data_IF_874308918311
#
_entry.id   IF_874308918311
#
_cell.length_a   1.000
_cell.length_b   1.000
_cell.length_c   1.000
_cell.angle_alpha   90.00
_cell.angle_beta   90.00
_cell.angle_gamma   90.00
#
_symmetry.space_group_name_H-M   'P 1'
#
loop_
_entity.id
_entity.type
_entity.pdbx_description
1 polymer ?
#
# COMPACT_ATOMS: atom_id res chain seq x y z
N UNK A 1 -5.01 2.99 -1.19
CA UNK A 1 -4.79 2.43 -2.34
C UNK A 1 -5.58 1.95 -3.18
N UNK A 2 -6.59 2.35 -2.79
CA UNK A 2 -7.99 1.81 -3.44
C UNK A 2 -8.49 3.03 -4.07
N UNK A 3 -8.35 4.62 -4.13
CA UNK A 3 -8.91 5.12 -4.81
C UNK A 3 -7.86 5.93 -5.62
N UNK A 4 -6.58 4.93 -5.91
CA UNK A 4 -5.78 5.47 -6.71
C UNK A 4 -4.62 6.87 -6.31
N UNK A 5 -4.67 7.15 -5.32
CA UNK A 5 -4.18 8.56 -4.99
C UNK A 5 -2.48 8.03 -5.15
N UNK A 6 -1.13 8.84 -4.95
CA UNK A 6 -0.38 8.72 -4.20
C UNK A 6 -0.03 8.79 -2.96
N UNK A 7 0.74 8.32 -2.09
CA UNK A 7 0.69 8.09 -0.82
C UNK A 7 1.93 8.77 -0.10
N UNK A 8 1.89 9.57 0.66
CA UNK A 8 3.33 10.04 1.88
C UNK A 8 2.75 9.00 3.20
N UNK A 9 3.63 8.14 3.41
CA UNK A 9 2.68 7.45 4.83
C UNK A 9 4.38 7.63 6.14
N UNK A 10 3.90 7.55 7.18
CA UNK A 10 4.69 7.23 8.27
C UNK A 10 5.60 6.15 8.17
N UNK A 11 6.78 6.40 8.35
CA UNK A 11 7.92 4.98 7.91
C UNK A 11 7.66 4.21 9.14
N UNK A 12 6.70 2.98 8.90
CA UNK A 12 6.36 2.13 9.94
C UNK A 12 6.40 0.26 8.86
N UNK A 13 6.82 -0.02 9.87
CA UNK A 13 6.54 -1.74 9.46
C UNK A 13 5.03 -2.13 8.71
N UNK A 14 4.15 -1.63 9.32
CA UNK A 14 2.90 -1.89 8.94
C UNK A 14 2.41 -1.05 7.66
N UNK A 15 3.26 0.21 7.28
CA UNK A 15 3.07 0.76 6.47
C UNK A 15 3.79 0.38 4.83
N UNK A 16 5.27 0.24 5.26
CA UNK A 16 5.91 -0.56 4.50
C UNK A 16 5.25 -1.99 3.90
N UNK A 17 4.79 -2.87 4.99
CA UNK A 17 3.78 -4.10 4.33
C UNK A 17 3.05 -3.77 3.13
N UNK A 18 2.39 -2.58 3.95
CA UNK A 18 0.86 -2.41 2.64
C UNK A 18 1.70 -1.70 1.63
N UNK A 19 2.19 -0.83 1.60
CA UNK A 19 2.61 0.32 0.18
C UNK A 19 3.86 -0.58 -0.35
N UNK A 20 4.81 -1.17 0.38
CA UNK A 20 6.33 -1.52 -0.06
C UNK A 20 6.64 -0.18 -0.97
N UNK A 21 6.81 -0.94 -2.73
CA UNK A 21 7.64 0.06 -3.06
C UNK A 21 6.45 1.31 -4.37
N UNK A 22 5.25 1.06 -3.50
CA UNK A 22 3.75 1.97 -4.41
C UNK A 22 3.41 3.21 -3.32
N UNK A 23 4.58 4.23 -2.53
CA UNK A 23 4.33 4.62 -1.76
C UNK A 23 5.75 5.53 -1.35
N UNK A 24 5.47 6.34 -0.88
CA UNK A 24 6.49 7.52 -0.29
C UNK A 24 6.61 7.54 1.17
N UNK A 25 7.80 7.18 1.90
CA UNK A 25 8.03 6.97 3.23
C UNK A 25 8.70 8.30 4.21
N UNK A 26 7.99 8.47 4.88
CA UNK A 26 8.89 9.89 5.71
C UNK A 26 9.08 9.33 7.15
N UNK A 27 9.78 10.05 8.00
CA UNK A 27 9.99 9.60 9.31
C UNK A 27 9.30 10.99 10.31
N UNK A 28 9.36 11.08 11.75
CA UNK A 28 8.58 11.82 12.28
C UNK A 28 9.11 13.09 11.86
N UNK A 29 10.41 13.77 10.82
CA UNK A 29 11.13 14.98 10.55
C UNK A 29 9.53 15.66 9.81
N UNK A 30 9.50 16.97 10.27
CA UNK A 30 8.44 17.60 9.75
C UNK A 30 8.95 18.25 8.09
N UNK A 31 10.42 18.74 8.21
CA UNK A 31 11.32 18.61 7.12
C UNK A 31 11.26 17.79 6.13
N UNK A 32 11.09 16.32 6.34
CA UNK A 32 11.43 15.01 5.14
C UNK A 32 10.31 15.25 4.63
N UNK A 33 8.84 15.62 5.55
CA UNK A 33 7.73 15.47 5.10
C UNK A 33 7.30 16.18 4.03
N UNK A 34 7.57 18.47 4.05
CA UNK A 34 7.91 19.30 3.23
C UNK A 34 8.38 18.74 2.44
N UNK A 35 9.28 18.50 2.18
CA UNK A 35 10.18 18.00 0.76
C UNK A 35 9.56 16.83 0.44
N UNK A 36 9.07 16.04 0.76
CA UNK A 36 8.05 14.88 -0.15
C UNK A 36 6.82 15.73 -0.96
N UNK A 37 5.84 16.36 -0.08
CA UNK A 37 5.32 17.39 -0.60
C UNK A 37 5.58 18.23 -1.60
N UNK A 38 6.70 18.84 -1.60
CA UNK A 38 6.84 19.49 -2.89
C UNK A 38 7.81 18.56 -3.72
N UNK A 39 8.00 17.67 -3.40
CA UNK A 39 8.31 17.14 -4.92
C UNK A 39 7.16 16.15 -5.38
N UNK A 40 5.95 15.36 -4.91
CA UNK A 40 4.85 15.21 -5.35
C UNK A 40 4.06 16.39 -6.00
N UNK A 41 4.32 17.65 -5.51
CA UNK A 41 3.64 18.61 -6.33
C UNK A 41 4.63 19.19 -7.98
N UNK A 42 5.65 19.05 -8.11
CA UNK A 42 6.74 19.38 -8.56
C UNK A 42 6.71 18.28 -9.86
N UNK A 43 6.43 17.03 -9.28
CA UNK A 43 6.93 15.49 -10.19
C UNK A 43 5.51 14.96 -10.66
N UNK A 44 4.78 15.52 -11.36
CA UNK A 44 3.44 14.59 -11.93
C UNK A 44 3.40 13.48 -12.81
N UNK A 45 4.66 12.82 -13.34
CA UNK A 45 4.75 11.46 -13.43
C UNK A 45 5.36 11.23 -12.39
N UNK A 46 6.06 11.06 -11.64
CA UNK A 46 6.09 10.41 -10.13
C UNK A 46 4.89 10.38 -9.21
N UNK A 47 3.97 10.96 -9.68
CA UNK A 47 2.68 10.74 -8.92
C UNK A 47 1.77 9.70 -9.55
N UNK A 48 2.08 10.37 -11.35
CA UNK A 48 1.23 9.37 -11.68
C UNK A 48 1.42 7.70 -11.84
N UNK A 49 2.92 7.65 -11.69
CA UNK A 49 3.45 6.23 -11.64
C UNK A 49 3.05 5.55 -10.58
N UNK A 50 3.62 6.15 -9.70
CA UNK A 50 3.03 5.82 -8.00
C UNK A 50 1.57 5.13 -7.38
N UNK A 51 0.76 6.23 -8.67
CA UNK A 51 -0.55 6.15 -8.62
C UNK A 51 -1.53 4.78 -8.85
N UNK A 52 -0.78 4.46 -10.23
CA UNK A 52 -1.08 2.64 -10.83
C UNK A 52 -0.49 2.22 -10.46
N UNK A 53 1.01 2.27 -9.74
CA UNK A 53 1.18 0.91 -8.80
C UNK A 53 0.88 0.60 -7.77
N UNK A 54 0.16 1.97 -6.92
CA UNK A 54 -0.41 1.49 -6.05
C UNK A 54 -2.17 0.85 -6.09
N UNK A 55 -2.51 1.14 -6.96
CA UNK A 55 -3.62 0.23 -7.49
C UNK A 55 -3.64 -0.81 -7.80
N UNK A 56 -2.54 -1.39 -8.61
CA UNK A 56 -2.75 -2.66 -9.01
C UNK A 56 -1.89 -3.63 -7.86
N UNK A 57 -1.63 -2.94 -6.88
CA UNK A 57 -0.85 -3.66 -5.72
C UNK A 57 -2.27 -3.92 -5.15
N UNK A 58 -3.29 -3.26 -4.70
CA UNK A 58 -3.90 -3.13 -3.93
C UNK A 58 -5.25 -4.29 -4.45
N UNK A 59 -5.10 -4.28 -5.49
CA UNK A 59 -5.98 -5.27 -6.23
C UNK A 59 -5.06 -7.04 -6.32
N UNK A 60 -3.83 -6.96 -6.22
CA UNK A 60 -3.13 -8.41 -6.09
C UNK A 60 -3.28 -8.65 -4.69
N UNK A 61 -2.49 -8.15 -3.40
CA UNK A 61 -2.64 -8.32 -2.70
C UNK A 61 -4.44 -8.00 -1.33
N UNK A 62 -4.64 -7.16 -1.94
CA UNK A 62 -5.95 -6.79 -0.87
C UNK A 62 -7.45 -7.14 -1.59
N UNK A 63 -7.14 -7.68 -2.61
CA UNK A 63 -8.78 -7.80 -2.95
C UNK A 63 -9.81 -8.88 -1.79
N UNK A 64 -10.98 -8.33 -2.00
CA UNK A 64 -11.86 -9.27 -1.37
C UNK A 64 -12.15 -11.08 -1.66
N UNK A 65 -11.82 -10.78 -3.10
CA UNK A 65 -11.72 -12.49 -3.87
C UNK A 65 -10.60 -13.38 -3.25
N UNK A 66 -9.00 -12.60 -2.61
CA UNK A 66 -7.90 -13.27 -2.29
C UNK A 66 -7.59 -13.68 -0.89
N UNK A 67 -8.57 -12.09 0.08
CA UNK A 67 -8.89 -12.71 1.21
C UNK A 67 -10.29 -13.52 1.93
N UNK A 68 -10.92 -13.25 0.99
CA UNK A 68 -12.05 -14.58 1.13
C UNK A 68 -11.92 -15.65 1.16
N UNK A 69 -11.08 -15.85 0.09
CA UNK A 69 -10.33 -17.39 -0.42
C UNK A 69 -9.65 -18.00 0.57
N UNK A 70 -8.39 -17.17 1.65
CA UNK A 70 -7.52 -17.07 2.27
C UNK A 70 -8.20 -18.07 3.51
N UNK A 71 -9.59 -17.02 4.00
CA UNK A 71 -10.04 -17.48 4.94
C UNK A 71 -10.74 -18.67 4.83
N UNK A 72 -11.42 -19.03 3.83
CA UNK A 72 -12.08 -20.22 3.02
C UNK A 72 -11.01 -21.34 3.31
N UNK A 73 -9.82 -21.51 2.80
CA UNK A 73 -8.80 -22.38 2.49
C UNK A 73 -8.52 -22.61 4.18
N UNK A 74 -8.23 -21.78 4.88
CA UNK A 74 -7.68 -21.93 6.03
C UNK A 74 -9.06 -22.45 7.53
N UNK A 75 -10.20 -22.38 7.05
CA UNK A 75 -11.25 -23.01 7.58
C UNK A 75 -11.63 -24.38 7.05
N UNK A 76 -11.14 -25.03 6.00
CA UNK A 76 -11.37 -26.22 5.55
C UNK A 76 -10.04 -26.79 6.10
N UNK A 77 -8.88 -26.18 6.31
CA UNK A 77 -7.78 -26.82 6.86
C UNK A 77 -8.20 -27.21 8.57
N UNK A 78 -8.07 -25.98 9.12
CA UNK A 78 -8.74 -26.27 10.65
C UNK A 78 -9.55 -27.30 10.93
N UNK A 79 -10.93 -27.21 9.76
CA UNK A 79 -12.18 -28.63 10.26
C UNK A 79 -11.68 -29.89 9.50
N UNK A 80 -10.71 -29.63 8.62
CA UNK A 80 -10.16 -31.40 8.70
C UNK A 80 -8.95 -31.81 9.39
N UNK A 81 -8.55 -31.19 10.33
CA UNK A 81 -7.74 -31.53 11.54
C UNK A 81 -8.36 -32.31 12.79
N UNK A 82 -9.94 -32.02 13.00
CA UNK A 82 -10.88 -32.96 13.40
C UNK A 82 -10.74 -34.50 13.20
#
# INVERSE_FOLDING_TARGET
MGYGNCILALDTVFNREVLDDTGLFFTRDERELGQLMQRVERDSTLVAELRKQAQLRVEREYSWDKVGKQYDQLFREVAATE
#
